data_IF_257930912529
#
_entry.id   IF_257930912529
#
_cell.length_a   1.000
_cell.length_b   1.000
_cell.length_c   1.000
_cell.angle_alpha   90.00
_cell.angle_beta   90.00
_cell.angle_gamma   90.00
#
_symmetry.space_group_name_H-M   'P 1'
#
loop_
_entity.id
_entity.type
_entity.pdbx_description
1 polymer ?
#
# COMPACT_ATOMS: atom_id res chain seq x y z
N UNK A 1 -6.49 -13.34 14.21
CA UNK A 1 -5.87 -11.83 13.36
C UNK A 1 -5.23 -12.44 12.00
N UNK A 2 -5.86 -12.67 10.74
CA UNK A 2 -5.58 -12.85 9.71
C UNK A 2 -4.21 -11.95 8.74
N UNK A 3 -3.17 -12.08 9.33
CA UNK A 3 -2.19 -10.53 9.07
C UNK A 3 -1.50 -11.32 7.27
N UNK A 4 -1.91 -10.57 6.26
CA UNK A 4 -1.20 -10.48 4.68
C UNK A 4 -0.34 -9.70 4.20
N UNK A 5 0.46 -10.03 3.49
CA UNK A 5 2.00 -8.67 3.23
C UNK A 5 1.21 -9.30 1.39
N UNK A 6 1.18 -8.10 0.73
CA UNK A 6 0.92 -7.66 -0.66
C UNK A 6 2.23 -7.03 -0.93
N UNK A 7 2.60 -7.06 -2.24
CA UNK A 7 3.51 -6.23 -2.96
C UNK A 7 3.41 -5.86 -4.59
N UNK A 8 3.45 -4.59 -3.92
CA UNK A 8 2.74 -3.76 -5.91
C UNK A 8 4.02 -3.46 -6.19
N UNK A 9 4.09 -3.04 -7.53
CA UNK A 9 5.32 -2.08 -8.50
C UNK A 9 4.56 -1.11 -7.91
N UNK A 10 5.96 -0.44 -8.47
CA UNK A 10 5.45 1.18 -8.36
C UNK A 10 5.72 1.92 -9.49
N UNK A 11 5.42 2.60 -10.39
CA UNK A 11 5.14 3.35 -11.98
C UNK A 11 6.25 4.11 -11.96
N UNK A 12 6.40 5.17 -10.25
CA UNK A 12 7.16 5.99 -10.51
C UNK A 12 7.97 5.76 -9.02
N UNK A 13 9.49 6.43 -9.21
CA UNK A 13 10.28 6.09 -8.34
C UNK A 13 9.29 6.75 -6.95
N UNK A 14 9.64 6.35 -5.70
CA UNK A 14 9.09 7.49 -4.32
C UNK A 14 9.89 8.92 -4.69
N UNK A 15 8.64 9.57 -4.03
CA UNK A 15 9.50 11.17 -3.78
C UNK A 15 8.69 11.39 -2.45
N UNK A 16 9.04 12.85 -1.98
CA UNK A 16 8.09 12.87 -0.44
C UNK A 16 6.88 13.31 -0.46
N UNK A 17 6.28 13.65 -1.69
CA UNK A 17 4.50 13.72 -1.77
C UNK A 17 4.02 12.32 -1.55
N UNK A 18 4.40 11.73 -1.74
CA UNK A 18 4.45 9.79 -1.96
C UNK A 18 4.65 9.40 -0.40
N UNK A 19 5.59 9.98 0.04
CA UNK A 19 5.60 9.09 1.58
C UNK A 19 4.35 10.06 2.19
N UNK A 20 4.29 11.16 1.91
CA UNK A 20 3.16 12.01 3.10
C UNK A 20 1.91 11.06 2.55
N UNK A 21 1.36 10.18 1.33
CA UNK A 21 0.28 9.56 0.71
C UNK A 21 0.25 8.48 1.28
N UNK A 22 1.36 7.47 1.77
CA UNK A 22 1.70 6.70 2.73
C UNK A 22 1.36 6.70 3.95
N UNK A 23 1.95 7.97 4.48
CA UNK A 23 1.32 8.06 5.93
C UNK A 23 -0.25 8.40 6.29
N UNK A 24 -0.71 8.66 5.16
CA UNK A 24 -2.79 8.84 5.25
C UNK A 24 -2.88 7.52 5.08
N UNK A 25 -2.41 6.95 4.61
CA UNK A 25 -2.78 5.57 4.19
C UNK A 25 -2.70 4.27 5.45
N UNK A 26 -1.75 4.67 6.20
CA UNK A 26 -2.01 4.30 7.49
C UNK A 26 -2.77 4.66 8.59
N UNK A 27 -3.59 5.77 8.09
CA UNK A 27 -4.63 5.78 9.24
C UNK A 27 -6.02 4.91 8.58
N UNK A 28 -5.76 4.44 7.75
CA UNK A 28 -7.20 3.70 7.61
C UNK A 28 -7.01 2.03 8.32
N UNK A 29 -8.01 2.02 8.70
CA UNK A 29 -8.10 1.14 9.91
C UNK A 29 -8.48 -0.26 8.78
N UNK A 30 -7.88 -1.24 9.41
CA UNK A 30 -7.33 -2.80 8.81
C UNK A 30 -5.98 -2.74 8.03
N UNK A 31 -5.75 -1.51 7.79
CA UNK A 31 -4.18 -1.30 7.20
C UNK A 31 -3.10 -1.41 8.38
N UNK A 32 -2.38 -2.18 8.13
CA UNK A 32 -1.22 -2.08 9.33
C UNK A 32 0.21 -1.60 8.99
N UNK A 33 0.61 -1.86 7.99
CA UNK A 33 1.86 -1.27 7.84
C UNK A 33 1.85 -0.73 6.38
N UNK A 34 2.74 0.11 5.77
CA UNK A 34 3.19 0.17 4.23
C UNK A 34 4.40 0.76 4.40
N UNK A 35 5.11 0.30 3.50
CA UNK A 35 6.67 0.54 3.41
C UNK A 35 7.08 0.65 1.71
N UNK A 36 7.73 1.18 1.35
CA UNK A 36 8.75 0.29 0.73
C UNK A 36 9.75 -0.28 0.48
N UNK A 37 10.06 -1.02 -0.56
CA UNK A 37 11.62 -1.90 -0.64
C UNK A 37 12.49 -1.46 -0.40
N UNK A 38 13.38 -2.19 -0.24
CA UNK A 38 15.25 -1.37 -0.28
C UNK A 38 15.40 -0.76 -1.88
N UNK A 39 14.87 -1.20 -2.88
CA UNK A 39 15.35 -0.46 -4.14
C UNK A 39 14.15 0.83 -4.39
N UNK A 40 13.27 0.97 -3.93
CA UNK A 40 12.14 2.05 -3.70
C UNK A 40 11.03 2.04 -5.10
N UNK A 41 11.00 0.33 -5.71
CA UNK A 41 10.29 0.80 -6.82
C UNK A 41 9.13 -0.45 -6.44
N UNK A 42 9.23 -1.16 -5.50
CA UNK A 42 7.54 -1.31 -4.71
C UNK A 42 7.32 -1.11 -3.52
N UNK A 43 5.90 -1.67 -3.30
CA UNK A 43 5.27 -1.13 -2.01
C UNK A 43 4.97 -2.58 -1.57
N UNK A 44 5.19 -2.30 -0.23
CA UNK A 44 4.65 -3.67 0.81
C UNK A 44 3.75 -3.28 1.70
N UNK A 45 2.97 -3.71 1.76
CA UNK A 45 1.37 -3.76 2.28
C UNK A 45 1.24 -4.81 3.45
N UNK A 46 1.19 -4.27 4.75
CA UNK A 46 0.85 -5.52 5.62
C UNK A 46 -0.59 -4.98 6.14
N UNK A 47 -1.56 -6.25 6.07
CA UNK A 47 -2.77 -5.70 6.51
C UNK A 47 -3.68 -6.82 7.23
N UNK A 48 -4.96 -6.43 8.24
CA UNK A 48 -5.79 -7.46 8.33
C UNK A 48 -6.81 -8.28 7.21
N UNK A 49 -6.58 -9.49 6.86
CA UNK A 49 -7.20 -9.86 5.85
C UNK A 49 -8.78 -9.79 6.31
N UNK A 50 -9.33 -10.29 7.69
CA UNK A 50 -10.49 -10.65 8.59
C UNK A 50 -11.33 -9.15 8.26
N UNK A 51 -10.54 -7.88 7.70
CA UNK A 51 -11.16 -6.34 7.78
C UNK A 51 -11.16 -6.04 6.42
N UNK A 52 -10.21 -6.20 5.77
CA UNK A 52 -9.92 -5.85 4.18
C UNK A 52 -9.66 -6.82 3.11
N UNK A 53 -10.24 -6.97 2.52
CA UNK A 53 -10.23 -7.82 1.20
C UNK A 53 -8.77 -7.11 0.20
N UNK A 54 -8.49 -7.95 -0.44
CA UNK A 54 -7.26 -7.33 -1.01
C UNK A 54 -7.57 -6.65 -2.81
N UNK A 55 -8.88 -6.77 -2.74
CA UNK A 55 -9.49 -5.32 -3.77
C UNK A 55 -9.48 -4.25 -2.93
N UNK A 56 -10.12 -4.03 -2.08
CA UNK A 56 -10.52 -2.76 -1.08
C UNK A 56 -8.75 -1.92 -0.41
N UNK A 57 -7.93 -3.24 -0.30
CA UNK A 57 -6.54 -2.33 0.35
C UNK A 57 -5.73 -1.88 -1.81
N UNK A 58 -6.46 -2.09 -2.53
CA UNK A 58 -5.83 -1.90 -4.02
C UNK A 58 -6.40 -0.17 -3.97
N UNK A 59 -7.99 -0.22 -3.89
CA UNK A 59 -8.52 0.97 -3.53
C UNK A 59 -8.26 1.93 -2.64
N UNK A 60 -7.77 1.64 -1.37
CA UNK A 60 -7.05 2.60 -0.94
C UNK A 60 -5.92 2.94 -1.33
N UNK A 61 -5.34 2.49 -1.94
CA UNK A 61 -3.94 2.70 -2.16
C UNK A 61 -3.98 3.85 -3.36
N UNK A 62 -4.80 3.46 -4.05
CA UNK A 62 -5.36 4.63 -5.49
C UNK A 62 -6.03 5.49 -4.93
N UNK A 63 -6.93 5.62 -4.25
CA UNK A 63 -7.53 6.90 -3.76
C UNK A 63 -6.53 8.32 -2.72
N UNK A 64 -5.48 7.57 -2.17
CA UNK A 64 -4.55 7.75 -1.38
C UNK A 64 -3.81 8.54 -2.50
N UNK A 65 -3.27 7.94 -4.28
CA UNK A 65 -2.92 8.45 -5.09
C UNK A 65 -1.80 7.97 -5.21
N UNK A 66 -1.44 6.94 -4.66
CA UNK A 66 -0.27 6.21 -5.27
C UNK A 66 0.24 5.31 -6.42
N UNK A 67 0.80 5.63 -7.25
CA UNK A 67 0.92 5.18 -8.35
C UNK A 67 1.59 3.45 -8.34
N UNK A 68 0.66 2.82 -7.70
CA UNK A 68 0.91 1.09 -7.65
C UNK A 68 0.59 0.94 -9.27
N UNK A 69 1.41 -0.27 -9.40
CA UNK A 69 1.09 -1.33 -10.74
C UNK A 69 0.02 -2.39 -9.87
N UNK A 70 -1.04 -2.45 -10.75
CA UNK A 70 -1.98 -3.90 -10.07
C UNK A 70 -1.17 -5.17 -10.75
N UNK A 71 -1.08 -5.79 -10.17
CA UNK A 71 -0.51 -7.72 -10.57
C UNK A 71 -1.81 -8.41 -10.23
N UNK A 72 -2.09 -8.32 -11.53
CA UNK A 72 -2.93 -9.20 -12.37
C UNK A 72 -2.29 -11.03 -12.16
#
# INVERSE_FOLDING_TARGET
MTKVQLRYDLAKPLNDSLLEQIARVHSVYGIERVRPNESLDKLIVDYDASRLSEAEVETVLHKAGLPIVLHV
#
